data_IF_637902802744
#
_entry.id   IF_637902802744
#
_cell.length_a   1.000
_cell.length_b   1.000
_cell.length_c   1.000
_cell.angle_alpha   90.00
_cell.angle_beta   90.00
_cell.angle_gamma   90.00
#
_symmetry.space_group_name_H-M   'P 1'
#
loop_
_entity.id
_entity.type
_entity.pdbx_description
1 polymer ?
#
# COMPACT_ATOMS: atom_id res chain seq x y z
N UNK A 1 1.48 20.47 18.88
CA UNK A 1 1.41 19.07 18.84
C UNK A 1 1.74 18.42 17.76
N UNK A 2 2.54 17.06 18.21
CA UNK A 2 2.96 16.18 17.01
C UNK A 2 1.79 15.17 16.40
N UNK A 3 1.06 15.01 15.54
CA UNK A 3 0.37 14.13 15.37
C UNK A 3 0.69 13.19 14.70
N UNK A 4 0.50 11.83 15.44
CA UNK A 4 1.33 10.56 15.11
C UNK A 4 0.06 9.95 14.31
N UNK A 5 0.84 9.63 12.95
CA UNK A 5 -0.25 8.36 12.11
C UNK A 5 -0.24 7.21 13.16
N UNK A 6 -1.32 6.81 13.29
CA UNK A 6 -1.62 5.20 13.79
C UNK A 6 -1.37 4.06 12.75
N UNK A 7 0.10 3.45 13.47
CA UNK A 7 -0.01 1.97 12.22
C UNK A 7 -0.79 0.76 12.43
N UNK A 8 -1.42 0.33 12.11
CA UNK A 8 -1.62 -1.42 12.17
C UNK A 8 -0.76 -2.01 10.97
N UNK A 9 0.04 -3.39 11.68
CA UNK A 9 0.32 -4.07 11.20
C UNK A 9 0.00 -5.31 11.26
N UNK A 10 0.71 -6.24 10.11
CA UNK A 10 -0.13 -7.03 9.58
C UNK A 10 -0.31 -7.94 11.30
N UNK A 11 -1.35 -8.74 11.18
CA UNK A 11 -1.86 -10.17 12.58
C UNK A 11 -1.44 -8.73 13.54
N UNK A 12 -1.30 -7.74 13.71
CA UNK A 12 -2.12 -7.13 15.10
C UNK A 12 -3.78 -6.38 14.80
N UNK A 13 -4.36 -6.21 16.03
CA UNK A 13 -4.92 -5.95 15.85
C UNK A 13 -5.80 -4.72 15.21
N UNK A 14 -6.47 -5.07 14.65
CA UNK A 14 -7.65 -3.98 13.39
C UNK A 14 -8.44 -3.42 13.90
N UNK A 15 -7.77 -2.55 14.96
CA UNK A 15 -8.64 -1.35 15.80
C UNK A 15 -7.91 0.13 15.07
N UNK A 16 -9.47 0.18 13.68
CA UNK A 16 -8.93 1.62 12.77
C UNK A 16 -9.57 2.80 13.73
N UNK A 17 -8.88 4.01 13.17
CA UNK A 17 -9.28 4.88 13.89
C UNK A 17 -9.31 6.13 12.95
N UNK A 18 -10.87 6.89 12.61
CA UNK A 18 -10.13 7.62 11.68
C UNK A 18 -10.42 7.10 9.93
N UNK A 19 -10.28 8.27 9.15
CA UNK A 19 -10.13 7.66 7.41
C UNK A 19 -8.78 6.39 8.18
N UNK A 20 -9.03 5.53 6.94
CA UNK A 20 -7.86 4.65 6.85
C UNK A 20 -7.46 4.33 5.79
N UNK A 21 -6.23 3.99 4.91
CA UNK A 21 -5.96 3.38 3.74
C UNK A 21 -4.47 2.39 3.99
N UNK A 22 -4.40 1.41 3.17
CA UNK A 22 -3.95 0.18 2.50
C UNK A 22 -2.95 0.13 2.27
N UNK A 23 -1.18 0.13 2.44
CA UNK A 23 -0.31 0.04 1.91
C UNK A 23 -0.15 -0.98 1.12
N UNK A 24 -0.09 -1.04 -0.49
CA UNK A 24 -0.19 -2.05 -1.54
C UNK A 24 1.23 -1.96 -2.33
N UNK A 25 1.80 -2.97 -2.02
CA UNK A 25 2.53 -3.06 -3.57
C UNK A 25 3.76 -3.82 -2.80
N UNK A 26 4.75 -4.24 -3.81
CA UNK A 26 5.92 -5.08 -3.47
C UNK A 26 6.78 -5.50 -2.61
N UNK A 27 7.05 -6.39 -1.74
CA UNK A 27 8.20 -6.24 -0.58
C UNK A 27 9.28 -6.39 -1.05
N UNK A 28 10.70 -6.36 -0.28
CA UNK A 28 11.23 -6.96 -0.91
C UNK A 28 11.55 -7.93 -0.18
N UNK A 29 11.64 -9.59 -0.85
CA UNK A 29 12.65 -10.32 -0.36
C UNK A 29 13.62 -10.63 0.70
N UNK A 30 14.35 -9.89 0.52
CA UNK A 30 15.94 -9.74 1.62
C UNK A 30 15.19 -9.05 2.81
N UNK A 31 15.67 -10.01 3.55
CA UNK A 31 15.50 -9.33 5.04
C UNK A 31 16.56 -7.95 5.50
N UNK A 32 17.39 -7.42 5.06
CA UNK A 32 18.40 -6.51 4.82
C UNK A 32 17.68 -5.27 4.19
N UNK A 33 16.89 -5.92 3.41
CA UNK A 33 15.75 -4.49 2.60
C UNK A 33 15.40 -3.73 2.98
N UNK A 34 14.97 -2.07 2.95
CA UNK A 34 14.00 -1.56 3.85
C UNK A 34 13.15 -1.25 2.75
N UNK A 35 11.89 -1.92 3.15
CA UNK A 35 11.13 -1.89 2.98
C UNK A 35 10.31 -0.44 2.18
N UNK A 36 10.03 0.40 1.36
CA UNK A 36 9.23 1.72 0.74
C UNK A 36 8.09 2.26 1.87
N UNK A 37 7.56 0.99 2.50
CA UNK A 37 6.35 1.47 2.75
C UNK A 37 6.90 2.46 4.91
N UNK A 38 8.23 2.02 4.89
CA UNK A 38 8.96 2.86 5.77
C UNK A 38 9.08 4.58 5.28
N UNK A 39 9.23 4.57 4.37
CA UNK A 39 9.54 5.90 3.84
C UNK A 39 8.02 6.45 3.85
N UNK A 40 6.79 5.60 3.08
CA UNK A 40 5.35 6.21 3.14
C UNK A 40 4.84 6.75 4.31
N UNK A 41 5.41 5.80 5.61
CA UNK A 41 4.97 6.24 7.11
C UNK A 41 5.87 7.71 7.18
N UNK A 42 6.80 7.89 6.83
CA UNK A 42 7.62 9.58 7.09
C UNK A 42 7.54 10.35 6.39
N UNK A 43 6.12 10.22 5.25
CA UNK A 43 5.74 11.07 4.33
C UNK A 43 4.52 11.63 5.00
N UNK A 44 3.85 10.63 5.14
CA UNK A 44 2.58 10.29 5.95
C UNK A 44 2.50 11.43 7.21
N UNK A 45 3.35 11.23 7.87
CA UNK A 45 3.46 11.89 9.39
C UNK A 45 4.08 13.01 9.31
N UNK A 46 4.84 13.29 8.00
CA UNK A 46 5.52 14.86 7.44
C UNK A 46 4.06 15.48 6.80
N UNK A 47 3.14 15.44 6.27
CA UNK A 47 1.83 15.98 6.18
C UNK A 47 0.82 15.77 7.20
N UNK A 48 1.34 15.36 8.08
CA UNK A 48 0.23 15.37 9.23
C UNK A 48 -1.19 14.29 9.10
N UNK A 49 -0.69 13.32 8.18
CA UNK A 49 -1.92 12.31 8.00
C UNK A 49 -2.62 11.88 9.40
N UNK A 50 -3.40 12.30 10.16
CA UNK A 50 -4.24 11.95 11.40
C UNK A 50 -5.39 10.87 11.18
N UNK A 51 -4.92 9.71 10.28
CA UNK A 51 -5.91 8.34 10.30
C UNK A 51 -5.01 7.37 10.21
N UNK A 52 -5.45 6.10 10.06
CA UNK A 52 -4.36 4.84 10.03
C UNK A 52 -4.18 4.06 8.87
N UNK A 53 -3.01 4.06 9.03
CA UNK A 53 -2.48 3.19 8.02
C UNK A 53 -2.04 1.55 8.50
N UNK A 54 -3.13 0.80 7.07
CA UNK A 54 -2.87 -0.42 6.98
C UNK A 54 -1.84 -1.04 6.70
N UNK A 55 -0.91 -1.94 6.63
CA UNK A 55 0.95 -1.97 6.61
C UNK A 55 0.90 -3.81 6.48
N UNK A 56 0.43 -4.29 5.06
CA UNK A 56 0.56 -5.72 5.07
C UNK A 56 1.81 -6.65 5.43
N UNK A 57 2.81 -5.98 6.54
CA UNK A 57 3.67 -6.51 6.77
C UNK A 57 4.18 -6.65 7.94
N UNK A 58 4.79 -7.91 8.83
CA UNK A 58 5.07 -7.56 10.34
C UNK A 58 5.92 -6.70 11.02
N UNK A 59 5.48 -6.06 11.97
CA UNK A 59 6.34 -4.88 12.14
C UNK A 59 7.39 -5.47 13.05
N UNK A 60 7.93 -6.68 13.58
CA UNK A 60 8.91 -7.54 13.91
C UNK A 60 8.93 -9.04 13.22
N UNK A 61 10.40 -8.70 12.54
CA UNK A 61 10.18 -10.11 11.36
C UNK A 61 9.68 -11.13 12.57
N UNK A 62 9.16 -12.51 12.55
CA UNK A 62 8.40 -13.70 12.60
C UNK A 62 9.43 -15.22 11.96
N UNK A 63 9.64 -15.67 12.26
CA UNK A 63 10.42 -16.91 11.22
C UNK A 63 9.09 -18.01 11.42
N UNK A 64 8.08 -17.80 12.07
CA UNK A 64 6.86 -18.87 11.55
C UNK A 64 5.60 -18.22 12.15
N UNK A 65 5.06 -18.12 11.08
CA UNK A 65 3.55 -17.46 10.57
C UNK A 65 2.95 -18.60 9.56
N UNK A 66 1.59 -18.58 10.48
CA UNK A 66 0.75 -18.68 9.39
C UNK A 66 0.46 -18.53 8.25
N UNK A 67 0.77 -19.04 7.02
CA UNK A 67 0.59 -18.01 5.54
C UNK A 67 -1.21 -17.47 5.65
N UNK A 68 -1.85 -18.79 5.74
CA UNK A 68 -3.40 -18.70 5.21
C UNK A 68 -4.00 -17.49 6.62
N UNK A 69 -3.57 -17.22 7.72
CA UNK A 69 -3.65 -16.21 8.74
C UNK A 69 -3.63 -14.73 8.50
N UNK A 70 -2.36 -14.58 7.40
CA UNK A 70 -1.69 -13.27 6.96
C UNK A 70 -2.62 -13.26 5.63
N UNK A 71 -3.34 -14.00 4.83
CA UNK A 71 -4.17 -13.31 4.06
C UNK A 71 -5.64 -13.25 4.66
N UNK A 72 -6.19 -13.85 5.22
CA UNK A 72 -6.77 -13.33 5.84
C UNK A 72 -6.77 -12.11 6.90
N UNK A 73 -5.98 -11.74 7.08
CA UNK A 73 -5.86 -10.26 7.79
C UNK A 73 -5.72 -9.18 6.67
N UNK A 74 -4.45 -9.24 5.47
CA UNK A 74 -5.07 -8.61 4.24
C UNK A 74 -6.52 -8.60 3.92
N UNK A 75 -7.29 -9.69 3.56
CA UNK A 75 -8.56 -9.16 2.66
C UNK A 75 -9.15 -8.79 3.82
N UNK A 76 -9.54 -8.82 4.96
CA UNK A 76 -9.90 -7.59 5.96
C UNK A 76 -9.65 -6.26 5.94
N UNK A 77 -8.31 -5.84 5.95
CA UNK A 77 -7.88 -5.13 5.98
C UNK A 77 -8.12 -3.76 4.64
N UNK A 78 -7.80 -4.75 3.39
CA UNK A 78 -8.54 -4.25 2.17
C UNK A 78 -10.03 -4.04 2.04
N UNK A 79 -10.56 -4.94 2.62
CA UNK A 79 -12.23 -4.56 2.53
C UNK A 79 -12.62 -3.15 3.39
N UNK A 80 -11.89 -2.93 4.25
CA UNK A 80 -12.05 -2.19 6.16
C UNK A 80 -11.52 -0.68 5.49
N UNK A 81 -10.68 -1.16 4.48
CA UNK A 81 -9.94 0.32 4.46
C UNK A 81 -10.98 1.71 4.10
N UNK A 82 -11.11 2.80 3.73
CA UNK A 82 -11.35 4.01 3.08
C UNK A 82 -10.53 4.05 1.49
N UNK A 83 -9.59 3.67 1.12
CA UNK A 83 -8.61 3.66 0.10
C UNK A 83 -7.57 2.64 -0.17
N UNK A 84 -7.15 1.93 -1.17
CA UNK A 84 -5.98 1.30 -0.97
C UNK A 84 -4.83 2.29 -2.20
N UNK A 85 -3.74 2.35 -1.19
CA UNK A 85 -2.70 2.74 -2.18
C UNK A 85 -1.45 1.92 -2.98
N UNK A 86 -2.08 1.72 -3.67
CA UNK A 86 -1.00 0.85 -5.01
C UNK A 86 0.56 1.79 -5.10
N UNK A 87 1.61 0.95 -4.83
CA UNK A 87 2.75 1.93 -4.86
C UNK A 87 3.69 0.54 -5.52
N UNK A 88 4.23 0.53 -6.60
CA UNK A 88 4.66 -0.76 -7.38
C UNK A 88 5.89 -0.63 -8.04
N UNK A 89 7.13 -0.16 -6.89
CA UNK A 89 8.14 -0.39 -7.14
C UNK A 89 9.12 -1.54 -8.16
N UNK A 90 8.07 -2.00 -8.84
CA UNK A 90 9.02 -3.53 -9.10
C UNK A 90 10.47 -3.64 -9.87
N UNK A 91 10.54 -4.75 -9.22
CA UNK A 91 12.07 -4.89 -9.62
C UNK A 91 12.72 -6.43 -9.93
N UNK A 92 12.40 -7.07 -11.29
CA UNK A 92 12.76 -8.62 -11.30
C UNK A 92 14.59 -8.46 -10.87
N UNK A 93 15.00 -9.87 -10.54
CA UNK A 93 13.67 -10.53 -9.87
C UNK A 93 13.79 -10.54 -8.46
N UNK A 94 14.10 -9.57 -7.71
CA UNK A 94 14.51 -8.94 -6.45
C UNK A 94 12.51 -8.97 -5.83
N UNK A 95 12.02 -7.97 -6.27
CA UNK A 95 10.32 -7.39 -5.95
C UNK A 95 9.64 -7.62 -7.15
N UNK A 96 8.91 -8.89 -7.30
CA UNK A 96 8.18 -9.15 -8.13
C UNK A 96 6.63 -8.54 -7.91
N UNK A 97 6.01 -8.60 -6.91
CA UNK A 97 5.13 -8.35 -6.59
C UNK A 97 3.78 -8.76 -7.03
N UNK A 98 3.71 -10.00 -6.99
CA UNK A 98 2.73 -10.70 -7.82
C UNK A 98 1.11 -10.93 -6.82
N UNK A 99 1.07 -10.78 -5.80
CA UNK A 99 0.24 -10.56 -5.08
C UNK A 99 -0.90 -9.34 -4.96
N UNK A 100 0.29 -7.86 -5.24
CA UNK A 100 -0.09 -6.66 -5.46
C UNK A 100 -0.63 -6.81 -7.10
N UNK A 101 -0.61 -7.25 -7.59
CA UNK A 101 -1.24 -7.65 -9.59
C UNK A 101 -2.53 -8.00 -9.20
N UNK A 102 -2.78 -9.10 -7.92
CA UNK A 102 -4.01 -9.64 -7.66
C UNK A 102 -4.92 -8.62 -7.26
N UNK A 103 -4.28 -8.27 -5.81
CA UNK A 103 -5.07 -7.03 -5.31
C UNK A 103 -6.10 -6.29 -6.20
N UNK A 104 -4.94 -5.74 -7.33
CA UNK A 104 -5.02 -4.28 -7.71
C UNK A 104 -6.34 -4.79 -8.83
N UNK A 105 -6.12 -5.81 -9.49
CA UNK A 105 -7.00 -6.73 -10.36
C UNK A 105 -8.23 -6.52 -9.93
N UNK A 106 -8.53 -7.01 -8.44
CA UNK A 106 -9.81 -7.69 -7.85
C UNK A 106 -10.37 -6.57 -6.96
N UNK A 107 -9.53 -5.33 -6.64
CA UNK A 107 -10.24 -4.02 -5.92
C UNK A 107 -10.15 -2.82 -6.35
N UNK A 108 -9.80 -2.68 -8.59
CA UNK A 108 -9.84 -1.25 -9.03
C UNK A 108 -11.38 -1.02 -9.17
N UNK A 109 -12.57 -1.90 -9.57
CA UNK A 109 -13.58 -2.12 -9.21
C UNK A 109 -14.71 -1.78 -8.15
N UNK A 110 -14.28 -2.49 -6.91
CA UNK A 110 -14.57 -2.19 -6.05
C UNK A 110 -14.73 -1.45 -4.92
N UNK A 111 -12.85 -0.65 -5.03
CA UNK A 111 -12.89 -0.03 -3.62
C UNK A 111 -11.80 1.38 -4.61
N UNK A 112 -12.02 2.53 -3.88
CA UNK A 112 -11.03 3.40 -4.40
C UNK A 112 -9.52 3.22 -3.69
N UNK A 113 -8.83 3.27 -5.28
CA UNK A 113 -7.54 3.11 -5.21
C UNK A 113 -7.20 4.13 -5.42
N UNK A 114 -6.07 4.34 -5.52
CA UNK A 114 -4.65 5.26 -6.28
C UNK A 114 -3.28 4.28 -6.36
N UNK A 115 -2.81 4.75 -7.56
CA UNK A 115 -1.66 4.06 -8.10
C UNK A 115 -0.76 5.02 -8.57
N UNK A 116 0.54 4.26 -8.38
CA UNK A 116 1.79 5.14 -8.45
C UNK A 116 2.88 4.19 -8.59
N UNK A 117 3.70 4.55 -9.55
CA UNK A 117 5.32 3.71 -9.82
C UNK A 117 6.43 4.49 -9.93
N UNK A 118 7.76 4.31 -10.07
CA UNK A 118 8.73 4.83 -10.45
C UNK A 118 8.32 4.78 -12.02
N UNK A 119 9.46 5.53 -12.23
CA UNK A 119 9.46 5.71 -14.07
C UNK A 119 10.35 4.38 -14.50
N UNK A 120 11.05 3.92 -13.95
CA UNK A 120 11.84 2.91 -14.23
C UNK A 120 11.82 1.30 -13.62
N UNK A 121 10.10 0.99 -13.27
CA UNK A 121 9.45 -0.43 -12.98
C UNK A 121 9.42 -0.97 -14.07
N UNK A 122 9.37 -2.09 -13.61
CA UNK A 122 9.36 -3.26 -14.26
C UNK A 122 8.17 -3.98 -14.35
N UNK A 123 7.82 -4.41 -15.95
CA UNK A 123 6.27 -4.81 -15.86
C UNK A 123 5.01 -4.04 -15.36
N UNK A 124 5.22 -2.74 -15.97
CA UNK A 124 3.79 -2.04 -15.31
C UNK A 124 2.74 -1.52 -16.11
N UNK A 125 2.91 -2.18 -17.75
CA UNK A 125 2.02 -1.28 -18.70
C UNK A 125 0.26 -1.72 -18.65
N UNK A 126 0.15 -3.26 -18.20
CA UNK A 126 -0.99 -3.91 -17.79
C UNK A 126 -1.60 -3.39 -16.71
N UNK A 127 -0.70 -2.83 -15.92
CA UNK A 127 -1.77 -1.80 -14.43
C UNK A 127 -1.94 -0.96 -14.77
N UNK A 128 -0.81 0.24 -15.61
CA UNK A 128 -1.25 1.68 -16.33
C UNK A 128 -2.23 1.62 -17.33
N UNK A 129 -2.25 0.76 -17.98
CA UNK A 129 -3.47 0.47 -18.94
C UNK A 129 -4.93 0.47 -18.15
N UNK A 130 -4.89 -0.64 -17.29
CA UNK A 130 -6.08 -1.04 -16.57
C UNK A 130 -6.55 -0.04 -16.07
N UNK A 131 -5.75 0.89 -14.79
CA UNK A 131 -6.16 2.25 -14.15
C UNK A 131 -6.48 3.22 -15.04
N UNK A 132 -5.90 3.80 -16.20
CA UNK A 132 -6.05 4.41 -17.03
C UNK A 132 -7.70 4.43 -17.44
N UNK A 133 -7.77 3.24 -17.92
CA UNK A 133 -9.52 2.21 -18.33
C UNK A 133 -10.41 2.75 -17.53
N UNK A 134 -9.99 2.42 -16.64
CA UNK A 134 -11.21 2.49 -15.07
C UNK A 134 -11.60 3.69 -14.37
N UNK A 135 -10.22 4.46 -14.45
CA UNK A 135 -10.38 5.41 -13.63
C UNK A 135 -9.47 6.41 -14.23
N UNK A 136 -9.76 6.81 -15.58
CA UNK A 136 -9.64 7.73 -16.68
C UNK A 136 -7.89 8.81 -16.17
N UNK A 137 -7.53 8.27 -14.83
CA UNK A 137 -6.42 9.11 -14.03
C UNK A 137 -5.33 7.88 -14.98
N UNK A 138 -3.70 8.69 -14.92
CA UNK A 138 -2.69 8.14 -15.02
C UNK A 138 -1.74 7.99 -13.81
N UNK A 139 -1.20 6.98 -13.79
CA UNK A 139 -0.21 6.62 -12.43
C UNK A 139 0.82 7.80 -12.20
N UNK A 140 0.73 8.08 -10.64
CA UNK A 140 1.82 8.99 -10.08
C UNK A 140 3.06 8.31 -10.62
N UNK A 141 3.84 9.05 -10.21
CA UNK A 141 5.40 8.20 -10.88
C UNK A 141 6.32 8.88 -9.44
N UNK A 142 6.05 9.61 -8.48
CA UNK A 142 6.78 9.52 -7.61
C UNK A 142 5.69 8.95 -6.13
N UNK A 143 6.00 8.48 -5.35
CA UNK A 143 5.77 7.94 -4.23
C UNK A 143 5.02 9.13 -3.13
N UNK A 144 5.94 10.88 -2.99
CA UNK A 144 5.32 11.55 -2.33
C UNK A 144 4.11 12.12 -2.63
N UNK A 145 3.62 12.30 -3.99
CA UNK A 145 2.64 12.75 -4.68
C UNK A 145 1.47 11.96 -4.43
N UNK A 146 2.07 10.29 -4.61
CA UNK A 146 0.55 9.84 -4.17
C UNK A 146 0.37 9.34 -3.03
N UNK A 147 1.23 9.78 -2.26
CA UNK A 147 0.59 10.03 -0.93
C UNK A 147 0.06 11.77 -0.47
N UNK A 148 0.79 12.40 -1.27
CA UNK A 148 0.03 13.45 -0.73
C UNK A 148 -1.81 13.99 -1.14
N UNK A 149 -2.03 13.19 -2.85
CA UNK A 149 -3.15 12.79 -3.15
C UNK A 149 -4.21 12.17 -2.41
N UNK A 150 -3.43 11.17 -1.47
CA UNK A 150 -4.24 10.05 -0.29
C UNK A 150 -4.54 10.70 0.54
N UNK A 151 -4.11 11.87 1.00
CA UNK A 151 -4.53 12.53 2.16
C UNK A 151 -5.45 13.54 1.75
N UNK A 152 -5.08 13.99 0.83
CA UNK A 152 -6.41 14.95 -0.17
C UNK A 152 -7.80 14.17 0.38
N UNK A 153 -7.77 13.04 -0.18
CA UNK A 153 -8.88 12.28 -0.73
C UNK A 153 -9.41 12.04 0.56
N UNK A 154 -8.94 11.80 2.00
CA UNK A 154 -9.28 11.09 3.11
C UNK A 154 -9.88 12.42 3.82
N UNK A 155 -9.88 13.61 3.38
CA UNK A 155 -9.98 14.74 4.32
C UNK A 155 -11.04 14.51 4.57
#
# INVERSE_FOLDING_TARGET
>A
MVINVTTIYSMENMNIKGKSLFLAGPIPRDENAISWKKEAIDILEKYEFSGTVLIPEKRVFVAKSNYMEEVDWDLKALSSCDLIVFWIPRKKPYMLGLTSNVEFGYYINKKNILYGRPDDADEIAYLDWLYKKDTGETPFNNLEDLLVESIRILK
#
